data_IF_365600691822
#
_entry.id   IF_365600691822
#
_cell.length_a   1.000
_cell.length_b   1.000
_cell.length_c   1.000
_cell.angle_alpha   90.00
_cell.angle_beta   90.00
_cell.angle_gamma   90.00
#
_symmetry.space_group_name_H-M   'P 1'
#
loop_
_entity.id
_entity.type
_entity.pdbx_description
1 polymer ?
#
# COMPACT_ATOMS: atom_id res chain seq x y z
N UNK A 1 2.80 -21.91 -10.54
CA UNK A 1 1.96 -20.61 -11.08
C UNK A 1 2.46 -20.00 -9.81
N UNK A 2 3.20 -19.08 -9.68
CA UNK A 2 3.39 -17.94 -8.40
C UNK A 2 1.95 -16.85 -9.14
N UNK A 3 1.49 -17.02 -8.43
CA UNK A 3 -0.31 -15.78 -8.50
C UNK A 3 0.41 -14.65 -7.63
N UNK A 4 0.57 -13.53 -7.99
CA UNK A 4 0.62 -12.42 -7.70
C UNK A 4 -0.65 -11.78 -7.01
N UNK A 5 -1.18 -11.77 -5.84
CA UNK A 5 -2.25 -11.11 -5.89
C UNK A 5 -2.43 -9.77 -5.84
N UNK A 6 -3.61 -9.07 -6.36
CA UNK A 6 -3.52 -7.83 -6.84
C UNK A 6 -4.59 -7.38 -5.24
N UNK A 7 -4.40 -6.16 -4.66
CA UNK A 7 -5.55 -5.98 -3.17
C UNK A 7 -5.60 -4.43 -3.73
N UNK A 8 -7.24 -4.18 -4.69
CA UNK A 8 -7.47 -3.21 -4.66
C UNK A 8 -8.00 -2.45 -3.14
N UNK A 9 -7.48 -1.38 -2.78
CA UNK A 9 -8.10 -1.02 -1.36
C UNK A 9 -9.38 -0.03 -1.58
N UNK A 10 -9.47 0.43 -2.97
CA UNK A 10 -10.62 1.37 -3.43
C UNK A 10 -11.38 1.13 -4.20
N UNK A 11 -11.29 -0.42 -4.00
CA UNK A 11 -12.72 -1.31 -4.83
C UNK A 11 -12.01 -1.31 -6.40
N UNK A 12 -12.94 -1.37 -7.60
CA UNK A 12 -12.38 -1.90 -9.14
C UNK A 12 -13.85 -1.19 -9.55
N UNK A 13 -14.00 -0.20 -10.74
CA UNK A 13 -14.88 0.33 -11.64
C UNK A 13 -15.40 -1.29 -12.53
N UNK A 14 -14.67 -2.10 -12.34
CA UNK A 14 -15.22 -3.40 -12.93
C UNK A 14 -16.26 -3.89 -12.04
N UNK A 15 -16.74 -3.67 -10.95
CA UNK A 15 -17.71 -3.89 -9.83
C UNK A 15 -17.64 -2.57 -8.85
N UNK A 16 -18.87 -1.54 -9.48
CA UNK A 16 -18.91 -0.54 -8.95
C UNK A 16 -19.49 -0.13 -7.65
N UNK A 17 -19.73 -1.06 -7.07
CA UNK A 17 -20.79 -1.60 -5.61
C UNK A 17 -19.04 -1.46 -4.98
N UNK A 18 -18.12 -1.59 -5.27
CA UNK A 18 -16.61 -2.13 -4.56
C UNK A 18 -16.19 -0.53 -4.22
N UNK A 19 -16.48 0.29 -4.96
CA UNK A 19 -15.75 1.54 -5.51
C UNK A 19 -15.90 2.66 -3.92
N UNK A 20 -14.78 2.84 -3.30
CA UNK A 20 -14.72 3.52 -2.44
C UNK A 20 -14.62 5.06 -2.92
N UNK A 21 -15.23 5.92 -2.73
CA UNK A 21 -14.68 7.48 -2.94
C UNK A 21 -15.07 8.52 -2.43
N UNK A 22 -15.45 7.96 -0.70
CA UNK A 22 -15.30 8.97 0.34
C UNK A 22 -15.01 8.36 1.58
N UNK A 23 -14.28 9.43 2.20
CA UNK A 23 -13.77 9.24 3.45
C UNK A 23 -14.78 8.41 4.37
N UNK A 24 -15.70 8.62 4.68
CA UNK A 24 -17.09 8.12 5.55
C UNK A 24 -16.91 6.31 4.81
N UNK A 25 -17.15 6.36 3.93
CA UNK A 25 -16.89 4.88 3.20
C UNK A 25 -16.02 4.14 3.64
N UNK A 26 -15.12 4.61 3.48
CA UNK A 26 -13.57 4.40 4.10
C UNK A 26 -13.98 3.68 5.63
N UNK A 27 -14.03 5.09 6.13
CA UNK A 27 -14.14 4.62 7.77
C UNK A 27 -15.82 2.92 8.10
N UNK A 28 -16.74 3.67 7.29
CA UNK A 28 -17.41 2.49 7.73
C UNK A 28 -17.16 1.20 7.36
N UNK A 29 -15.88 0.35 6.22
CA UNK A 29 -15.33 -0.46 5.64
C UNK A 29 -14.60 -1.14 7.07
N UNK A 30 -13.87 0.67 7.53
CA UNK A 30 -12.67 -0.08 8.05
C UNK A 30 -13.33 -0.38 9.89
N UNK A 31 -14.23 0.72 9.91
CA UNK A 31 -14.49 0.72 11.19
C UNK A 31 -15.85 -0.36 12.02
N UNK A 32 -16.89 -0.49 10.60
CA UNK A 32 -18.24 -0.76 11.07
C UNK A 32 -18.33 -2.44 10.66
N UNK A 33 -17.29 -2.95 9.82
CA UNK A 33 -16.83 -4.06 8.97
C UNK A 33 -15.53 -4.79 9.43
N UNK A 34 -15.62 -5.27 10.87
CA UNK A 34 -14.30 -5.83 11.48
C UNK A 34 -13.84 -6.68 10.90
N UNK A 35 -14.30 -7.44 9.89
CA UNK A 35 -13.62 -8.40 9.03
C UNK A 35 -12.81 -8.08 8.08
N UNK A 36 -13.23 -6.39 7.57
CA UNK A 36 -12.49 -5.96 6.50
C UNK A 36 -10.98 -5.41 7.19
N UNK A 37 -10.93 -5.32 8.12
CA UNK A 37 -9.86 -4.19 9.08
C UNK A 37 -9.10 -5.72 9.05
N UNK A 38 -9.87 -7.06 9.65
CA UNK A 38 -8.84 -8.09 10.60
C UNK A 38 -7.94 -8.50 8.89
N UNK A 39 -8.82 -8.73 7.83
CA UNK A 39 -8.33 -9.02 6.75
C UNK A 39 -7.06 -8.27 6.45
N UNK A 40 -6.86 -7.03 6.30
CA UNK A 40 -6.30 -6.15 6.12
C UNK A 40 -4.82 -6.28 6.99
N UNK A 41 -5.09 -6.16 7.76
CA UNK A 41 -4.02 -6.17 9.01
C UNK A 41 -3.43 -7.64 8.92
N UNK A 42 -3.93 -8.92 8.51
CA UNK A 42 -3.27 -9.98 8.25
C UNK A 42 -2.25 -10.17 7.19
N UNK A 43 -2.66 -9.21 5.90
CA UNK A 43 -2.02 -9.28 4.76
C UNK A 43 -0.73 -8.48 4.82
N UNK A 44 -1.00 -7.22 5.70
CA UNK A 44 -0.09 -6.34 6.25
C UNK A 44 1.09 -7.01 7.45
N UNK A 45 0.90 -8.26 7.81
CA UNK A 45 1.38 -9.11 8.92
C UNK A 45 2.34 -9.92 8.07
N UNK A 46 1.28 -10.67 7.50
CA UNK A 46 1.86 -12.17 7.22
C UNK A 46 2.54 -11.99 5.61
N UNK A 47 2.22 -11.04 4.81
CA UNK A 47 2.66 -10.72 3.80
C UNK A 47 4.18 -9.36 3.24
N UNK A 48 4.84 -9.81 2.06
CA UNK A 48 5.26 -8.50 1.48
C UNK A 48 4.78 -7.48 0.74
N UNK A 49 4.16 -6.51 0.86
CA UNK A 49 3.08 -5.33 0.04
C UNK A 49 4.13 -4.72 -0.79
N UNK A 50 4.13 -4.68 -1.88
CA UNK A 50 4.30 -3.77 -2.71
C UNK A 50 2.90 -2.84 -2.59
N UNK A 51 3.35 -1.61 -2.65
CA UNK A 51 2.45 -0.09 -2.74
C UNK A 51 2.49 0.56 -4.26
N UNK A 52 1.48 0.26 -5.00
CA UNK A 52 1.88 0.92 -6.14
C UNK A 52 0.33 1.82 -6.10
N UNK A 53 0.78 3.03 -6.86
CA UNK A 53 0.24 4.00 -6.80
C UNK A 53 -0.71 4.54 -5.95
N UNK A 54 0.04 4.65 -4.60
CA UNK A 54 -0.23 4.77 -3.53
C UNK A 54 0.45 5.93 -2.41
N UNK A 55 0.04 6.99 -2.01
CA UNK A 55 0.79 8.48 -1.85
C UNK A 55 0.91 8.48 -0.60
N UNK A 56 0.08 7.50 0.66
CA UNK A 56 0.85 7.22 2.00
C UNK A 56 -0.27 8.96 2.56
N UNK A 57 -0.94 9.24 1.52
CA UNK A 57 -2.27 10.54 2.51
C UNK A 57 -3.26 9.65 2.74
N UNK A 58 -3.38 8.62 3.12
CA UNK A 58 -4.63 7.67 3.57
C UNK A 58 -4.77 7.82 5.13
N UNK A 59 -5.37 8.25 6.07
CA UNK A 59 -5.14 8.24 7.54
C UNK A 59 -5.73 7.21 7.65
N UNK A 60 -6.91 6.53 6.87
CA UNK A 60 -7.45 5.08 7.51
C UNK A 60 -6.15 3.96 7.43
N UNK A 61 -5.77 3.98 6.45
CA UNK A 61 -4.65 2.96 6.00
C UNK A 61 -3.40 3.50 6.74
N UNK A 62 -3.42 4.10 6.87
CA UNK A 62 -1.88 4.80 7.98
C UNK A 62 -2.02 4.14 9.48
N UNK A 63 -3.46 4.53 9.61
CA UNK A 63 -4.18 4.26 10.94
C UNK A 63 -3.48 2.29 11.15
N UNK A 64 -4.03 1.75 9.91
CA UNK A 64 -4.17 0.09 9.89
C UNK A 64 -2.38 -0.18 9.97
N UNK A 65 -1.79 0.26 9.52
CA UNK A 65 -0.46 0.12 9.72
C UNK A 65 0.37 0.33 10.52
N UNK A 66 0.28 1.61 11.40
CA UNK A 66 0.23 1.59 12.84
C UNK A 66 0.03 0.58 13.77
N UNK A 67 -1.49 0.62 13.77
CA UNK A 67 -1.89 -0.93 14.55
C UNK A 67 -0.88 -2.10 14.20
N UNK A 68 -0.72 -2.51 13.04
CA UNK A 68 0.04 -3.44 12.80
C UNK A 68 1.77 -3.41 13.19
N UNK A 69 2.18 -2.29 13.15
CA UNK A 69 3.12 -1.95 13.80
C UNK A 69 3.15 -2.23 15.49
N UNK A 70 2.14 -1.81 15.82
CA UNK A 70 2.35 -1.58 17.67
C UNK A 70 2.16 -3.48 17.64
N UNK A 71 0.88 -4.42 17.17
CA UNK A 71 0.73 -5.45 17.78
C UNK A 71 2.03 -6.08 17.50
N UNK A 72 2.65 -6.35 16.40
CA UNK A 72 4.09 -6.93 16.10
C UNK A 72 5.28 -6.26 17.01
N UNK A 73 5.24 -5.53 17.69
CA UNK A 73 6.40 -4.68 18.66
C UNK A 73 7.98 -4.38 17.55
N UNK A 74 7.05 -3.64 16.49
CA UNK A 74 8.11 -3.45 15.09
C UNK A 74 8.94 -4.65 14.70
N UNK A 75 8.21 -5.62 14.90
CA UNK A 75 8.83 -7.02 14.39
C UNK A 75 7.82 -7.26 13.12
N UNK A 76 7.59 -6.58 11.92
CA UNK A 76 6.60 -6.51 10.74
C UNK A 76 7.78 -7.27 9.63
N UNK A 77 7.09 -7.60 8.26
CA UNK A 77 7.40 -8.23 7.34
C UNK A 77 8.30 -6.53 6.65
N UNK A 78 8.99 -6.57 5.91
CA UNK A 78 9.10 -5.40 5.01
C UNK A 78 8.56 -5.02 4.33
N UNK A 79 8.06 -4.10 3.92
CA UNK A 79 7.11 -3.64 2.83
C UNK A 79 7.67 -2.93 1.72
N UNK A 80 7.42 -2.19 0.74
CA UNK A 80 8.05 -1.72 -0.58
C UNK A 80 7.24 -0.33 -1.01
N UNK A 81 7.57 0.46 -1.41
CA UNK A 81 6.76 1.28 -1.76
C UNK A 81 7.23 2.16 -3.26
N UNK A 82 6.72 1.98 -4.22
CA UNK A 82 6.99 2.93 -5.74
C UNK A 82 6.61 4.17 -5.92
N UNK A 83 7.31 5.31 -5.53
CA UNK A 83 6.45 6.47 -5.08
C UNK A 83 7.41 7.64 -6.19
N UNK A 84 6.66 8.52 -6.92
CA UNK A 84 7.40 9.38 -7.35
C UNK A 84 8.21 10.74 -6.69
N UNK A 85 9.50 10.88 -6.83
CA UNK A 85 10.10 12.25 -6.71
C UNK A 85 10.59 12.52 -5.49
N UNK A 86 10.14 11.36 -4.22
CA UNK A 86 10.30 10.97 -2.83
C UNK A 86 11.93 11.81 -2.55
N UNK A 87 11.66 12.48 -1.57
CA UNK A 87 12.92 13.07 -0.69
C UNK A 87 13.55 12.35 0.30
N UNK A 88 14.65 11.90 0.91
CA UNK A 88 15.49 11.26 1.72
C UNK A 88 14.51 11.18 3.36
N UNK A 89 14.36 12.45 3.30
CA UNK A 89 13.23 12.69 4.63
C UNK A 89 12.19 11.75 4.60
N UNK A 90 11.49 12.01 3.84
CA UNK A 90 10.34 11.22 3.82
C UNK A 90 10.52 10.02 3.33
N UNK A 91 11.04 9.38 2.73
CA UNK A 91 11.58 7.59 2.35
C UNK A 91 12.39 7.18 4.04
N UNK A 92 13.19 8.20 4.80
CA UNK A 92 12.85 7.56 5.95
C UNK A 92 12.03 7.62 6.85
N UNK A 93 11.31 8.60 6.47
CA UNK A 93 9.82 8.27 7.69
C UNK A 93 8.80 7.59 7.75
N UNK A 94 8.85 6.90 6.15
CA UNK A 94 8.07 5.70 5.84
C UNK A 94 8.78 4.47 6.40
N UNK A 95 10.25 4.08 5.83
CA UNK A 95 10.72 3.18 7.11
C UNK A 95 10.97 3.32 7.98
N UNK A 96 11.25 4.15 9.39
CA UNK A 96 10.87 4.18 10.55
C UNK A 96 9.80 3.28 11.09
N UNK A 97 8.35 4.52 10.14
CA UNK A 97 7.23 4.35 11.18
C UNK A 97 6.45 3.01 10.64
N UNK A 98 6.67 2.66 9.71
CA UNK A 98 5.75 1.48 9.14
C UNK A 98 6.52 0.25 8.47
N UNK A 99 8.17 0.41 8.41
CA UNK A 99 8.93 -0.48 8.06
C UNK A 99 8.63 -0.43 6.14
N UNK A 100 8.72 0.56 5.67
CA UNK A 100 8.26 0.43 4.16
C UNK A 100 8.99 1.50 3.40
N UNK A 101 9.72 0.50 2.92
CA UNK A 101 11.14 0.77 1.62
C UNK A 101 10.49 1.43 0.59
N UNK A 102 11.03 2.52 0.62
CA UNK A 102 10.59 3.51 -0.57
C UNK A 102 11.67 3.07 -1.96
N UNK A 103 11.40 2.80 -3.05
CA UNK A 103 11.97 2.94 -4.25
C UNK A 103 11.24 4.08 -4.78
N UNK A 104 11.90 5.38 -4.75
CA UNK A 104 11.86 5.92 -5.70
C UNK A 104 12.21 6.54 -6.85
N UNK A 105 11.53 7.01 -8.10
CA UNK A 105 11.70 7.11 -9.24
C UNK A 105 11.59 8.80 -9.31
N UNK A 106 11.80 8.87 -10.72
CA UNK A 106 11.88 10.32 -11.39
C UNK A 106 10.53 10.25 -12.27
N UNK A 107 10.00 11.25 -12.36
CA UNK A 107 8.43 11.44 -13.21
C UNK A 107 8.99 12.45 -14.26
N UNK A 108 8.96 12.15 -15.26
CA UNK A 108 9.16 12.67 -16.54
C UNK A 108 7.81 13.12 -17.16
N UNK A 109 7.63 14.64 -17.55
CA UNK A 109 6.74 15.16 -17.69
C UNK A 109 5.19 14.89 -17.52
N UNK A 110 5.35 14.66 -15.99
CA UNK A 110 3.84 14.06 -15.41
C UNK A 110 3.75 12.69 -15.90
N UNK A 111 4.88 11.59 -16.31
CA UNK A 111 5.27 10.56 -16.72
C UNK A 111 5.00 9.49 -15.88
N UNK A 112 4.54 8.77 -14.87
CA UNK A 112 4.61 7.73 -14.43
C UNK A 112 5.36 6.08 -15.09
N UNK A 113 5.87 6.21 -16.51
CA UNK A 113 6.35 5.25 -17.34
C UNK A 113 7.90 3.99 -16.73
N UNK A 114 8.28 4.95 -15.76
CA UNK A 114 9.39 4.23 -15.23
C UNK A 114 8.75 3.10 -14.06
N UNK A 115 7.75 3.87 -13.31
CA UNK A 115 7.05 2.57 -12.37
C UNK A 115 6.25 1.40 -13.44
N UNK A 116 5.85 1.83 -14.06
CA UNK A 116 5.08 0.33 -15.40
C UNK A 116 6.06 -0.19 -15.63
N UNK A 117 7.19 0.59 -16.42
CA UNK A 117 8.41 -0.72 -16.81
C UNK A 117 9.00 -1.62 -15.33
N UNK A 118 9.34 -1.33 -14.40
CA UNK A 118 9.33 -1.43 -13.16
C UNK A 118 8.38 -2.66 -12.81
N UNK A 119 7.27 -2.04 -12.64
CA UNK A 119 6.32 -3.55 -12.80
C UNK A 119 6.07 -4.41 -13.84
N UNK A 120 6.74 -4.42 -14.93
CA UNK A 120 7.09 -4.92 -15.87
C UNK A 120 8.01 -6.17 -15.89
N UNK A 121 8.48 -5.45 -15.13
CA UNK A 121 10.39 -6.42 -14.96
C UNK A 121 9.72 -7.23 -13.61
N UNK A 122 9.39 -7.16 -12.80
CA UNK A 122 8.61 -7.81 -11.75
C UNK A 122 8.18 -8.91 -12.05
N UNK A 123 7.18 -8.49 -13.17
CA UNK A 123 6.20 -9.96 -13.45
C UNK A 123 6.82 -10.94 -14.62
N UNK A 124 7.46 -10.20 -15.33
CA UNK A 124 8.66 -11.05 -15.69
C UNK A 124 9.49 -12.05 -15.01
N UNK A 125 9.91 -11.60 -13.81
CA UNK A 125 10.76 -12.12 -12.84
C UNK A 125 9.92 -13.26 -12.14
N UNK A 126 9.09 -13.62 -11.93
CA UNK A 126 7.78 -15.07 -11.76
C UNK A 126 7.87 -15.69 -12.25
#
# INVERSE_FOLDING_TARGET
NNVLPILKIHGSYENPESVVLTKGKIRELLFDKPHYNEILKRYFTENTILFYGYSFNDPDIDFILQEVMADNKGHTKKHYALLPDVGKIEAQYLLEEYNVQVISYKTEEKSHLAARKFLERIVKAL
#
